data_IF_106086476345
#
_entry.id   IF_106086476345
#
_cell.length_a   1.000
_cell.length_b   1.000
_cell.length_c   1.000
_cell.angle_alpha   90.00
_cell.angle_beta   90.00
_cell.angle_gamma   90.00
#
_symmetry.space_group_name_H-M   'P 1'
#
loop_
_entity.id
_entity.type
_entity.pdbx_description
1 polymer ?
#
# COMPACT_ATOMS: atom_id res chain seq x y z
N UNK A 1 12.41 16.52 26.83
CA UNK A 1 10.93 15.56 26.26
C UNK A 1 11.28 14.35 26.89
N UNK A 2 10.07 13.62 27.84
CA UNK A 2 10.08 12.54 28.94
C UNK A 2 10.36 11.50 27.81
N UNK A 3 11.08 10.69 28.68
CA UNK A 3 11.84 9.18 27.27
C UNK A 3 11.03 8.26 27.06
N UNK A 4 9.74 8.64 27.45
CA UNK A 4 8.93 7.68 26.83
C UNK A 4 7.71 7.50 25.86
N UNK A 5 8.15 8.63 24.97
CA UNK A 5 7.05 9.33 23.76
C UNK A 5 5.71 8.96 24.00
N UNK A 6 4.68 9.47 23.01
CA UNK A 6 3.35 9.78 23.37
C UNK A 6 3.01 8.17 23.75
N UNK A 7 1.83 8.82 24.91
CA UNK A 7 0.82 7.40 25.60
C UNK A 7 -0.49 7.62 25.13
N UNK A 8 -0.92 7.96 24.58
CA UNK A 8 -2.11 8.11 23.85
C UNK A 8 -2.38 8.75 22.20
N UNK A 9 -3.49 8.45 21.60
CA UNK A 9 -3.19 9.04 20.34
C UNK A 9 -3.54 10.40 20.33
N UNK A 10 -4.43 10.97 21.48
CA UNK A 10 -4.70 12.48 21.76
C UNK A 10 -3.21 12.98 21.84
N UNK A 11 -2.24 12.42 22.67
CA UNK A 11 -1.00 13.14 23.46
C UNK A 11 -0.22 13.26 22.10
N UNK A 12 -0.44 12.33 21.05
CA UNK A 12 0.42 11.73 19.57
C UNK A 12 0.01 12.89 19.01
N UNK A 13 -1.30 12.39 18.55
CA UNK A 13 -1.77 14.07 18.01
C UNK A 13 -1.19 15.46 18.57
N UNK A 14 -1.15 16.29 19.34
CA UNK A 14 -0.58 17.40 20.39
C UNK A 14 0.69 17.15 20.10
N UNK A 15 1.85 16.57 20.31
CA UNK A 15 3.66 16.08 19.95
C UNK A 15 3.42 16.67 18.32
N UNK A 16 2.70 16.19 17.83
CA UNK A 16 2.91 16.67 16.11
C UNK A 16 2.69 18.25 15.98
N UNK A 17 1.70 18.43 16.67
CA UNK A 17 1.34 19.86 16.57
C UNK A 17 2.62 20.95 17.05
N UNK A 18 3.10 20.69 18.86
CA UNK A 18 4.15 21.26 18.89
C UNK A 18 5.30 21.08 18.01
N UNK A 19 5.65 20.30 17.49
CA UNK A 19 6.86 19.84 16.54
C UNK A 19 6.53 21.25 15.33
N UNK A 20 4.98 21.14 14.73
CA UNK A 20 4.81 22.16 13.54
C UNK A 20 5.07 23.49 13.85
N UNK A 21 4.97 23.98 15.48
CA UNK A 21 4.85 25.22 15.98
C UNK A 21 4.21 25.80 15.06
N UNK A 22 4.90 26.92 14.02
CA UNK A 22 4.19 28.14 13.76
C UNK A 22 3.40 27.84 11.92
N UNK A 23 3.96 26.50 11.73
CA UNK A 23 3.60 26.77 10.09
C UNK A 23 2.08 26.06 10.33
N UNK A 24 1.19 26.94 8.97
CA UNK A 24 -0.20 25.89 9.33
C UNK A 24 -0.19 24.40 8.54
N UNK A 25 -1.03 23.96 8.95
CA UNK A 25 -1.45 22.66 8.45
C UNK A 25 -1.12 22.37 7.07
N UNK A 26 -2.23 24.02 6.18
CA UNK A 26 -2.05 23.85 5.19
C UNK A 26 -0.54 24.09 4.28
N UNK A 27 0.40 24.57 4.71
CA UNK A 27 1.56 24.75 4.67
C UNK A 27 2.42 23.43 4.78
N UNK A 28 2.24 22.33 5.25
CA UNK A 28 2.44 21.38 6.06
C UNK A 28 2.15 20.29 4.74
N UNK A 29 0.98 20.39 4.98
CA UNK A 29 -0.18 19.19 3.49
C UNK A 29 0.54 20.14 2.05
N UNK A 30 0.86 20.84 1.86
CA UNK A 30 1.40 21.68 0.63
C UNK A 30 2.77 21.04 0.13
N UNK A 31 3.75 20.85 1.16
CA UNK A 31 5.08 20.71 1.45
C UNK A 31 4.90 18.91 1.47
N UNK A 32 3.71 18.26 1.80
CA UNK A 32 4.12 16.64 1.74
C UNK A 32 3.84 16.67 0.29
N UNK A 33 2.83 17.07 -0.14
CA UNK A 33 2.48 17.16 -1.81
C UNK A 33 3.44 17.76 -2.83
N UNK A 34 4.41 18.55 -2.65
CA UNK A 34 5.58 19.23 -3.84
C UNK A 34 6.68 18.11 -3.33
N UNK A 35 6.65 16.96 -1.72
CA UNK A 35 7.71 16.29 -1.75
C UNK A 35 6.85 14.52 -2.12
N UNK A 36 5.60 14.56 -3.06
CA UNK A 36 5.39 14.06 -3.29
C UNK A 36 4.80 12.61 -2.00
N UNK A 37 4.46 12.98 -1.15
CA UNK A 37 3.94 11.99 -0.09
C UNK A 37 2.28 12.61 -0.15
N UNK A 38 1.61 11.73 0.34
CA UNK A 38 0.20 11.47 0.61
C UNK A 38 -0.39 12.62 1.98
N UNK A 39 -0.55 13.44 1.86
CA UNK A 39 -1.36 14.46 3.34
C UNK A 39 -2.24 15.22 2.87
N UNK A 40 -3.35 15.67 3.31
CA UNK A 40 -4.45 16.56 3.14
C UNK A 40 -4.34 17.33 4.29
N UNK A 41 -5.17 18.13 4.30
CA UNK A 41 -4.74 19.38 5.16
C UNK A 41 -6.13 18.60 6.53
N UNK A 42 -7.24 17.78 5.81
CA UNK A 42 -8.42 18.00 6.97
C UNK A 42 -7.63 16.19 7.18
N UNK A 43 -6.87 15.84 6.80
CA UNK A 43 -6.19 14.03 7.81
C UNK A 43 -5.36 15.04 8.51
N UNK A 44 -4.68 15.97 8.25
CA UNK A 44 -3.47 16.20 9.38
C UNK A 44 -4.20 16.73 10.37
N UNK A 45 -5.25 17.72 10.33
CA UNK A 45 -5.89 17.93 11.26
C UNK A 45 -6.88 17.24 12.18
N UNK A 46 -6.89 15.83 11.34
CA UNK A 46 -8.14 14.73 12.27
C UNK A 46 -6.77 14.21 12.97
N UNK A 47 -5.65 13.91 12.42
CA UNK A 47 -4.46 13.28 12.94
C UNK A 47 -3.66 14.51 13.99
N UNK A 48 -3.61 15.69 14.22
CA UNK A 48 -3.23 16.38 15.41
C UNK A 48 -4.52 16.58 16.87
N UNK A 49 -5.73 16.14 16.19
CA UNK A 49 -6.67 16.40 17.25
C UNK A 49 -6.94 15.14 17.44
N UNK A 50 -5.83 14.16 17.60
CA UNK A 50 -5.91 12.50 17.97
C UNK A 50 -7.06 12.00 17.84
N UNK A 51 -7.74 12.32 16.63
CA UNK A 51 -9.00 11.30 16.01
C UNK A 51 -7.90 10.22 15.41
N UNK A 52 -6.96 10.10 15.13
CA UNK A 52 -6.89 9.19 14.42
C UNK A 52 -5.23 8.97 14.28
N UNK A 53 -4.68 7.63 14.21
CA UNK A 53 -3.35 7.78 14.18
C UNK A 53 -2.77 8.07 12.58
N UNK A 54 -1.53 8.36 12.62
CA UNK A 54 -0.86 8.88 11.56
C UNK A 54 -0.48 7.77 10.64
N UNK A 55 -0.89 7.58 9.25
CA UNK A 55 0.01 6.40 8.52
C UNK A 55 1.54 6.69 8.50
N UNK A 56 2.46 5.01 8.13
CA UNK A 56 3.78 5.98 8.21
C UNK A 56 3.99 7.20 6.84
N UNK A 57 3.44 7.08 5.96
CA UNK A 57 3.38 8.09 5.11
C UNK A 57 3.25 9.27 5.31
N UNK A 58 1.83 9.28 5.93
CA UNK A 58 1.62 10.85 6.61
C UNK A 58 2.65 11.31 7.48
N UNK A 59 3.32 10.38 8.38
CA UNK A 59 3.95 10.83 9.51
C UNK A 59 5.32 11.36 9.21
N UNK A 60 6.04 10.69 8.06
CA UNK A 60 6.86 10.84 7.34
C UNK A 60 7.18 12.28 7.00
N UNK A 61 5.95 12.59 5.99
CA UNK A 61 5.40 13.53 5.51
C UNK A 61 5.19 14.95 6.41
N UNK A 62 4.67 14.60 7.52
CA UNK A 62 4.63 15.77 8.59
C UNK A 62 5.86 16.22 9.96
N UNK A 63 6.66 14.41 9.10
CA UNK A 63 7.94 15.27 10.19
C UNK A 63 8.71 16.01 9.69
N UNK A 64 8.91 15.15 8.10
CA UNK A 64 10.21 15.97 7.01
C UNK A 64 9.56 17.62 6.74
N UNK A 65 8.10 17.75 6.89
CA UNK A 65 7.39 19.07 6.40
C UNK A 65 7.45 20.23 7.71
N UNK A 66 8.31 19.43 8.95
CA UNK A 66 8.33 20.20 10.25
C UNK A 66 10.37 20.24 10.64
N UNK A 67 10.95 19.70 9.19
CA UNK A 67 12.59 19.91 9.56
C UNK A 67 12.95 18.37 10.66
N UNK A 68 12.00 17.54 11.13
CA UNK A 68 12.53 16.68 12.36
C UNK A 68 12.22 14.88 11.27
N UNK A 69 13.10 15.03 10.37
CA UNK A 69 12.68 13.19 10.02
C UNK A 69 13.79 12.75 10.81
N UNK A 70 14.50 13.07 11.51
CA UNK A 70 15.54 12.25 12.62
C UNK A 70 14.13 11.60 13.35
N UNK A 71 12.81 12.01 14.17
CA UNK A 71 12.19 11.55 14.65
C UNK A 71 11.10 10.28 14.15
N UNK A 72 11.53 10.25 12.60
CA UNK A 72 10.70 8.97 12.34
C UNK A 72 10.24 7.52 12.83
N UNK A 73 11.63 7.04 13.36
CA UNK A 73 11.69 5.80 13.67
C UNK A 73 11.31 5.62 15.37
N UNK A 74 11.40 6.82 16.29
CA UNK A 74 10.67 7.06 17.51
C UNK A 74 9.20 7.13 17.42
N UNK A 75 9.02 8.17 16.25
CA UNK A 75 7.50 7.99 16.11
C UNK A 75 6.60 6.63 15.66
N UNK A 76 7.39 6.22 14.80
CA UNK A 76 6.93 4.96 14.53
C UNK A 76 6.83 3.80 15.36
N UNK A 77 7.94 3.64 16.53
CA UNK A 77 7.72 2.71 17.26
C UNK A 77 6.19 2.93 18.33
N UNK A 78 6.19 4.54 18.70
CA UNK A 78 5.29 5.22 19.13
C UNK A 78 3.63 4.41 18.54
N UNK A 79 3.52 5.02 17.53
CA UNK A 79 2.64 4.85 16.75
C UNK A 79 2.32 3.09 16.88
N UNK A 80 3.07 2.08 16.56
CA UNK A 80 2.78 0.57 16.59
C UNK A 80 2.69 0.50 18.43
N UNK A 81 2.92 0.68 19.46
CA UNK A 81 2.43 0.54 20.46
C UNK A 81 1.30 0.98 20.75
N UNK A 82 0.67 2.17 19.91
CA UNK A 82 -0.50 2.69 20.04
C UNK A 82 -1.73 2.11 18.99
N UNK A 83 -1.59 1.72 18.44
CA UNK A 83 -2.10 0.82 17.52
C UNK A 83 -2.27 -0.87 17.80
N UNK A 84 -1.39 -1.30 18.50
CA UNK A 84 -1.58 -2.97 19.03
C UNK A 84 -1.02 -2.57 20.30
N UNK A 85 -2.31 -2.31 21.34
CA UNK A 85 -2.32 -2.32 22.38
C UNK A 85 -2.06 -3.76 23.03
N UNK A 86 -0.89 -4.34 23.79
CA UNK A 86 -0.84 -5.27 24.41
C UNK A 86 -1.98 -5.74 25.72
N UNK A 87 -2.96 -6.66 25.36
CA UNK A 87 -3.77 -7.21 26.10
C UNK A 87 -3.54 -6.93 27.57
N UNK A 88 -3.97 -6.48 28.52
CA UNK A 88 -3.60 -5.99 29.71
C UNK A 88 -3.84 -7.81 30.48
N UNK A 89 -2.67 -8.25 31.42
CA UNK A 89 -2.69 -9.56 31.55
C UNK A 89 -4.16 -9.44 32.34
N UNK A 90 -4.92 -10.14 31.95
CA UNK A 90 -6.03 -10.43 32.65
C UNK A 90 -5.56 -11.85 34.00
N UNK A 91 -5.50 -11.45 34.70
CA UNK A 91 -5.54 -12.31 35.83
C UNK A 91 -6.77 -13.27 35.71
N UNK A 92 -6.10 -14.39 35.81
CA UNK A 92 -7.18 -15.55 35.65
C UNK A 92 -8.00 -16.42 36.56
N UNK A 93 -8.81 -15.78 36.79
CA UNK A 93 -9.39 -16.52 38.19
C UNK A 93 -9.76 -17.52 38.14
N UNK A 94 -8.96 -18.51 38.91
CA UNK A 94 -9.05 -20.19 38.87
C UNK A 94 -10.36 -20.19 39.03
N UNK A 95 -11.02 -20.59 37.95
CA UNK A 95 -12.55 -21.44 37.48
C UNK A 95 -12.15 -22.95 37.78
N UNK A 96 -13.15 -23.29 38.85
CA UNK A 96 -12.99 -24.76 39.33
C UNK A 96 -14.03 -25.70 37.79
N UNK A 97 -13.10 -26.12 37.58
CA UNK A 97 -13.95 -27.07 36.38
C UNK A 97 -15.11 -28.07 36.84
N UNK A 98 -16.36 -27.77 35.78
CA UNK A 98 -17.40 -29.18 35.93
C UNK A 98 -17.07 -29.42 34.29
N UNK A 99 -16.73 -30.36 34.73
CA UNK A 99 -16.88 -31.74 33.22
C UNK A 99 -18.13 -31.32 32.37
N UNK A 100 -18.54 -31.00 31.18
CA UNK A 100 -20.04 -31.36 30.41
C UNK A 100 -19.42 -32.49 29.47
N UNK A 101 -19.53 -33.51 29.44
CA UNK A 101 -19.26 -34.45 28.42
C UNK A 101 -20.24 -34.50 27.43
N UNK A 102 -19.88 -33.77 25.96
CA UNK A 102 -20.68 -33.26 25.09
C UNK A 102 -20.31 -34.83 23.85
N UNK A 103 -21.39 -35.53 23.86
CA UNK A 103 -21.62 -36.77 22.73
C UNK A 103 -20.74 -35.61 21.43
N UNK A 104 -20.16 -36.51 20.61
CA UNK A 104 -19.82 -36.86 19.16
C UNK A 104 -20.57 -37.53 18.36
N UNK A 105 -21.82 -36.88 17.59
CA UNK A 105 -22.90 -37.75 16.19
C UNK A 105 -21.52 -37.64 14.92
N UNK A 106 -21.62 -38.76 14.86
CA UNK A 106 -20.94 -39.01 13.46
C UNK A 106 -22.10 -38.82 12.40
N UNK A 107 -21.98 -37.95 11.62
CA UNK A 107 -22.98 -37.65 10.22
C UNK A 107 -22.36 -38.23 9.23
N UNK A 108 -22.25 -38.92 8.74
CA UNK A 108 -21.75 -38.94 7.37
C UNK A 108 -22.65 -38.48 6.39
N UNK A 109 -22.95 -37.12 5.72
CA UNK A 109 -23.19 -36.77 4.39
C UNK A 109 -22.56 -36.99 3.00
N UNK A 110 -22.99 -37.80 2.44
CA UNK A 110 -22.13 -38.00 0.63
C UNK A 110 -22.33 -36.42 0.38
N UNK A 111 -21.33 -35.77 -0.37
CA UNK A 111 -20.96 -34.52 -1.21
C UNK A 111 -20.95 -35.17 -2.82
N UNK A 112 -22.41 -34.86 -3.10
CA UNK A 112 -22.76 -35.19 -4.62
C UNK A 112 -22.02 -33.95 -5.74
N UNK A 113 -20.84 -34.21 -6.18
CA UNK A 113 -20.03 -33.34 -7.28
C UNK A 113 -21.26 -33.51 -8.69
N UNK A 114 -22.12 -32.43 -8.66
CA UNK A 114 -22.57 -31.91 -9.96
C UNK A 114 -21.83 -30.89 -10.20
N UNK A 115 -21.21 -31.60 -11.55
CA UNK A 115 -20.45 -31.26 -12.52
C UNK A 115 -21.33 -29.87 -13.22
N UNK A 116 -20.80 -28.97 -13.39
CA UNK A 116 -21.59 -27.85 -14.28
C UNK A 116 -20.56 -27.26 -15.24
N UNK A 117 -21.52 -27.23 -16.22
CA UNK A 117 -20.88 -27.04 -17.50
C UNK A 117 -20.37 -25.34 -17.92
N UNK A 118 -19.77 -24.98 -18.13
CA UNK A 118 -19.74 -23.87 -18.70
C UNK A 118 -18.42 -22.68 -18.41
N UNK A 119 -16.88 -22.80 -18.07
CA UNK A 119 -16.06 -22.07 -18.03
C UNK A 119 -15.75 -21.22 -19.05
N UNK A 120 -16.69 -20.09 -18.88
CA UNK A 120 -16.19 -18.62 -19.83
C UNK A 120 -14.98 -18.16 -19.71
N UNK A 121 -13.93 -18.38 -20.20
CA UNK A 121 -12.70 -18.16 -20.10
C UNK A 121 -12.47 -16.59 -19.07
N UNK A 122 -12.34 -16.80 -17.88
CA UNK A 122 -11.74 -15.69 -17.07
C UNK A 122 -10.16 -15.79 -17.10
N UNK A 123 -9.88 -14.22 -17.96
CA UNK A 123 -8.71 -14.03 -17.94
C UNK A 123 -8.42 -13.86 -16.37
N UNK A 124 -7.61 -13.86 -15.54
CA UNK A 124 -6.65 -13.67 -14.52
C UNK A 124 -7.32 -13.20 -13.06
N UNK A 125 -7.08 -13.96 -12.07
CA UNK A 125 -7.94 -13.71 -10.92
C UNK A 125 -6.62 -14.05 -10.15
N UNK A 126 -5.69 -14.81 -10.83
CA UNK A 126 -4.62 -15.32 -10.08
C UNK A 126 -3.34 -14.82 -9.51
N UNK A 127 -2.90 -14.34 -7.99
CA UNK A 127 -1.52 -13.62 -8.05
C UNK A 127 -0.85 -13.91 -8.72
N UNK A 128 -0.10 -12.56 -9.44
CA UNK A 128 1.35 -12.86 -9.82
C UNK A 128 2.39 -11.73 -9.47
N UNK A 129 3.59 -12.12 -9.65
CA UNK A 129 4.79 -11.58 -9.44
C UNK A 129 4.48 -10.83 -10.55
N UNK A 130 5.18 -9.62 -10.66
CA UNK A 130 5.70 -8.38 -11.84
C UNK A 130 6.87 -7.93 -11.05
N UNK A 131 8.14 -8.38 -11.86
CA UNK A 131 9.40 -8.54 -11.88
C UNK A 131 10.22 -7.52 -12.97
N UNK A 132 11.17 -6.94 -12.38
CA UNK A 132 11.95 -5.70 -13.13
C UNK A 132 13.10 -6.73 -14.38
N UNK A 133 12.39 -7.15 -15.50
CA UNK A 133 13.52 -7.72 -16.35
C UNK A 133 14.05 -8.83 -15.15
N UNK A 134 15.48 -9.29 -15.61
CA UNK A 134 15.63 -10.97 -15.18
C UNK A 134 16.61 -9.80 -14.08
N UNK A 135 16.10 -9.21 -13.47
CA UNK A 135 17.03 -8.53 -12.23
C UNK A 135 16.72 -9.46 -11.01
N UNK A 136 15.31 -9.99 -11.00
CA UNK A 136 14.92 -10.50 -9.76
C UNK A 136 14.32 -9.98 -8.52
N UNK A 137 14.42 -8.47 -8.86
CA UNK A 137 13.35 -7.17 -8.06
C UNK A 137 12.10 -7.78 -8.35
N UNK A 138 11.48 -7.57 -7.31
CA UNK A 138 9.74 -7.48 -7.53
C UNK A 138 9.19 -6.24 -7.00
N UNK A 139 7.81 -5.55 -8.29
CA UNK A 139 7.26 -4.53 -7.94
C UNK A 139 6.49 -4.67 -6.22
N UNK A 140 6.36 -3.87 -5.64
CA UNK A 140 6.59 -4.30 -4.34
C UNK A 140 5.61 -2.86 -3.69
N UNK A 141 4.49 -3.24 -3.07
CA UNK A 141 4.09 -1.98 -2.15
C UNK A 141 4.63 -1.88 -0.74
N UNK A 142 5.44 -0.87 -0.55
CA UNK A 142 5.99 -0.30 0.76
C UNK A 142 5.42 -0.74 2.03
N UNK A 143 5.99 -1.35 3.26
CA UNK A 143 5.19 -1.34 4.38
C UNK A 143 4.19 -0.04 4.95
N UNK A 144 3.37 0.13 4.88
CA UNK A 144 2.73 1.13 6.21
C UNK A 144 1.50 0.57 6.31
N UNK A 145 1.07 0.74 7.50
CA UNK A 145 -0.15 0.53 8.14
C UNK A 145 -1.27 0.73 7.98
N UNK A 146 -1.03 2.08 7.05
CA UNK A 146 -2.32 2.67 5.81
C UNK A 146 -1.71 2.76 4.71
N UNK A 147 -2.47 1.83 3.49
CA UNK A 147 -1.89 1.84 2.24
C UNK A 147 -2.30 2.58 1.37
N UNK A 148 -2.99 3.92 1.65
CA UNK A 148 -3.13 4.99 0.93
C UNK A 148 -2.14 5.65 0.86
N UNK A 149 -1.79 5.94 -0.79
CA UNK A 149 -0.35 6.21 -0.55
C UNK A 149 0.81 5.99 -0.80
N UNK A 150 0.71 4.72 -0.29
CA UNK A 150 2.25 3.95 -0.42
C UNK A 150 2.98 3.66 -0.90
N UNK A 151 3.81 3.97 -1.15
CA UNK A 151 4.71 4.11 -2.43
C UNK A 151 5.10 2.54 -2.84
N UNK A 152 5.26 2.42 -4.04
CA UNK A 152 5.71 0.84 -4.30
C UNK A 152 7.44 0.86 -5.27
N UNK A 153 7.52 0.22 -4.51
CA UNK A 153 9.12 -0.54 -4.61
C UNK A 153 10.14 -1.14 -5.12
N UNK A 154 11.33 -1.30 -5.86
CA UNK A 154 11.91 -2.50 -6.10
C UNK A 154 12.13 -3.43 -4.79
N UNK A 155 11.91 -4.86 -4.82
CA UNK A 155 12.12 -5.74 -3.46
C UNK A 155 12.64 -6.25 -4.29
N UNK A 156 13.99 -7.08 -3.63
CA UNK A 156 14.67 -8.63 -3.77
C UNK A 156 13.58 -9.62 -3.19
N UNK A 157 13.48 -9.68 -2.04
CA UNK A 157 12.57 -10.75 -1.11
C UNK A 157 11.25 -10.41 -0.36
N UNK A 158 10.46 -9.45 -0.87
CA UNK A 158 9.37 -9.02 -0.23
C UNK A 158 8.79 -10.11 0.39
N UNK A 159 8.05 -9.72 1.80
CA UNK A 159 6.73 -10.88 2.12
C UNK A 159 5.92 -10.62 0.61
N UNK A 160 5.26 -12.27 0.86
CA UNK A 160 4.35 -12.54 0.13
C UNK A 160 2.95 -11.68 -0.28
N UNK A 161 2.43 -10.90 0.71
CA UNK A 161 1.30 -10.19 0.73
C UNK A 161 1.81 -8.50 0.22
N UNK A 162 3.11 -8.47 -0.33
CA UNK A 162 3.81 -7.61 -0.64
C UNK A 162 3.85 -7.02 -1.89
N UNK A 163 4.46 -8.34 -2.61
CA UNK A 163 5.30 -7.92 -3.71
C UNK A 163 4.24 -9.18 -4.68
N UNK A 164 2.79 -9.16 -4.49
CA UNK A 164 1.78 -9.65 -5.29
C UNK A 164 0.99 -9.42 -5.48
N UNK A 165 0.65 -9.25 -6.49
CA UNK A 165 -0.94 -8.27 -7.50
C UNK A 165 -1.55 -9.39 -7.94
N UNK A 166 -2.71 -8.44 -8.60
CA UNK A 166 -3.67 -8.89 -9.25
C UNK A 166 -3.90 -8.22 -10.49
N UNK A 167 -4.35 -8.49 -11.71
CA UNK A 167 -4.54 -7.69 -13.01
C UNK A 167 -5.81 -8.09 -13.28
N UNK A 168 -6.86 -7.31 -12.76
CA UNK A 168 -8.00 -7.75 -13.22
C UNK A 168 -9.03 -6.56 -13.07
N UNK A 169 -10.57 -6.70 -13.34
CA UNK A 169 -11.33 -5.55 -13.58
C UNK A 169 -11.02 -4.56 -15.04
N UNK A 170 -11.14 -4.95 -15.49
CA UNK A 170 -10.85 -4.29 -17.25
C UNK A 170 -11.79 -2.70 -16.62
N UNK A 171 -11.06 -1.71 -17.52
CA UNK A 171 -12.01 -0.24 -17.62
C UNK A 171 -13.02 -0.37 -18.41
N UNK A 172 -13.93 0.00 -18.11
CA UNK A 172 -15.90 0.03 -18.50
C UNK A 172 -15.09 0.63 -20.01
N UNK A 173 -14.44 1.61 -20.47
CA UNK A 173 -14.35 1.88 -21.52
C UNK A 173 -13.24 1.32 -22.69
N UNK A 174 -12.54 0.98 -22.47
CA UNK A 174 -11.34 0.14 -23.23
C UNK A 174 -10.97 -1.13 -22.13
N UNK A 175 -10.89 -2.27 -22.90
CA UNK A 175 -10.88 -3.36 -21.83
C UNK A 175 -9.58 -3.99 -21.78
N UNK A 176 -9.06 -3.04 -22.29
CA UNK A 176 -6.88 -3.12 -22.61
C UNK A 176 -6.70 -2.58 -20.95
N UNK A 177 -7.25 -2.15 -20.82
CA UNK A 177 -6.83 -1.55 -19.41
C UNK A 177 -7.28 -2.19 -18.66
N UNK A 178 -6.67 -2.53 -17.20
CA UNK A 178 -6.60 -3.13 -16.01
C UNK A 178 -6.39 -2.54 -14.60
N UNK A 179 -6.90 -3.15 -13.90
CA UNK A 179 -6.48 -2.73 -12.48
C UNK A 179 -5.32 -3.38 -11.71
N UNK A 180 -4.13 -3.26 -11.09
CA UNK A 180 -3.29 -3.80 -10.83
C UNK A 180 -3.34 -3.77 -9.36
N UNK A 181 -4.04 -4.58 -8.64
CA UNK A 181 -4.89 -4.50 -7.44
C UNK A 181 -3.55 -5.75 -6.58
N UNK A 182 -3.07 -5.18 -5.27
CA UNK A 182 -2.03 -5.59 -4.13
C UNK A 182 -3.19 -6.40 -3.66
N UNK A 183 -2.66 -7.94 -3.34
CA UNK A 183 -2.70 -8.98 -2.82
C UNK A 183 -3.02 -8.71 -1.26
N UNK A 184 -3.66 -9.07 -0.27
CA UNK A 184 -3.88 -8.76 1.10
C UNK A 184 -4.04 -7.37 1.40
N UNK A 185 -4.52 -6.60 0.79
CA UNK A 185 -5.15 -5.34 1.13
C UNK A 185 -5.96 -4.87 0.10
N UNK A 186 -7.27 -5.36 0.74
CA UNK A 186 -8.91 -4.99 -0.44
C UNK A 186 -9.05 -3.74 -0.83
N UNK A 187 -9.34 -3.42 -1.62
CA UNK A 187 -9.40 -2.26 -2.61
C UNK A 187 -8.49 -1.31 -2.99
N UNK A 188 -6.96 -1.97 -3.14
CA UNK A 188 -5.81 -1.07 -2.65
C UNK A 188 -4.94 -1.40 -4.71
N UNK A 189 -5.64 -0.44 -5.07
CA UNK A 189 -5.00 -0.41 -6.83
C UNK A 189 -3.56 0.35 -7.20
N UNK A 190 -2.58 -0.40 -7.75
CA UNK A 190 -1.81 0.87 -8.23
C UNK A 190 -1.82 1.67 -8.80
N UNK A 191 -1.25 3.02 -8.98
CA UNK A 191 -1.84 4.20 -9.12
C UNK A 191 -0.93 5.57 -9.65
N UNK A 192 -1.04 5.83 -10.56
CA UNK A 192 -0.04 7.39 -10.75
C UNK A 192 -0.84 8.49 -9.76
N UNK A 193 0.16 8.73 -9.31
CA UNK A 193 -0.15 9.70 -7.43
C UNK A 193 -0.83 10.77 -8.04
N UNK A 194 -2.53 11.41 -7.31
CA UNK A 194 -2.67 12.45 -7.41
C UNK A 194 -3.39 12.45 -9.47
N UNK A 195 -3.26 11.46 -9.77
CA UNK A 195 -4.03 11.57 -11.20
C UNK A 195 -2.72 12.34 -12.06
N UNK A 196 -2.14 12.52 -11.79
CA UNK A 196 -0.75 13.05 -12.36
C UNK A 196 -0.27 12.74 -13.95
N UNK A 197 -0.08 13.55 -14.83
CA UNK A 197 0.19 13.16 -16.28
C UNK A 197 1.70 13.05 -16.31
N UNK A 198 2.59 14.24 -15.19
CA UNK A 198 3.92 14.56 -15.70
C UNK A 198 4.34 13.10 -14.96
N UNK A 199 5.77 13.07 -15.90
CA UNK A 199 6.95 12.38 -15.75
C UNK A 199 7.75 12.63 -14.25
N UNK A 200 8.20 11.62 -13.71
CA UNK A 200 8.70 11.23 -12.47
C UNK A 200 7.99 11.58 -11.20
N UNK A 201 6.49 11.63 -11.92
CA UNK A 201 5.20 11.39 -10.41
C UNK A 201 5.20 10.55 -10.06
N UNK A 202 5.56 9.71 -8.82
CA UNK A 202 5.59 8.45 -8.28
C UNK A 202 4.82 7.70 -8.60
N UNK A 203 4.70 5.62 -8.64
CA UNK A 203 3.61 5.46 -8.29
C UNK A 203 3.05 5.10 -7.07
N UNK A 204 1.88 4.81 -7.24
CA UNK A 204 1.69 4.80 -5.19
C UNK A 204 0.36 3.18 -5.76
N UNK A 205 0.43 2.63 -4.19
CA UNK A 205 -1.03 2.57 -3.90
C UNK A 205 -2.28 3.64 -3.40
N UNK A 206 -3.48 3.17 -4.09
CA UNK A 206 -4.73 3.80 -3.56
C UNK A 206 -5.64 3.21 -3.59
N UNK A 207 -6.84 3.67 -2.82
CA UNK A 207 -8.38 3.40 -2.77
C UNK A 207 -9.04 2.77 -4.27
N UNK A 208 -9.21 1.89 -4.91
CA UNK A 208 -9.55 1.86 -6.36
C UNK A 208 -11.24 2.14 -6.25
N UNK A 209 -10.75 3.68 -6.67
CA UNK A 209 -11.78 4.31 -7.45
C UNK A 209 -12.75 4.59 -8.68
N UNK A 210 -11.85 3.72 -9.77
CA UNK A 210 -12.55 3.65 -10.75
C UNK A 210 -11.48 5.28 -11.39
N UNK A 211 -11.18 5.23 -11.58
CA UNK A 211 -10.19 6.69 -12.34
C UNK A 211 -8.77 6.28 -13.07
N UNK A 212 -9.23 7.12 -14.07
CA UNK A 212 -7.71 6.41 -15.76
C UNK A 212 -6.45 6.37 -14.92
N UNK A 213 -5.95 6.78 -14.02
CA UNK A 213 -4.97 6.79 -13.12
C UNK A 213 -4.76 5.53 -12.36
N UNK A 214 -5.47 4.48 -12.04
CA UNK A 214 -5.21 3.41 -11.68
C UNK A 214 -5.21 2.20 -12.71
N UNK A 215 -5.57 2.75 -14.39
CA UNK A 215 -5.83 1.58 -15.31
C UNK A 215 -4.69 1.61 -15.78
N UNK A 216 -4.28 0.34 -16.01
CA UNK A 216 -2.51 -0.03 -16.75
C UNK A 216 -2.73 -1.20 -18.19
N UNK A 217 -2.36 -0.58 -19.03
CA UNK A 217 -1.86 -1.48 -20.22
C UNK A 217 -0.70 -2.01 -20.14
N UNK A 218 -0.70 -3.50 -20.47
CA UNK A 218 0.35 -3.97 -20.40
C UNK A 218 1.28 -4.43 -21.95
N UNK A 219 1.46 -3.98 -22.18
CA UNK A 219 2.27 -3.90 -23.50
C UNK A 219 3.46 -4.44 -24.12
N UNK A 220 3.67 -5.40 -25.04
CA UNK A 220 4.62 -6.21 -25.16
C UNK A 220 5.89 -5.64 -25.98
N UNK A 221 6.73 -5.48 -25.56
CA UNK A 221 8.25 -5.18 -26.46
C UNK A 221 9.34 -5.52 -25.62
N UNK A 222 9.92 -6.54 -27.24
CA UNK A 222 11.15 -6.97 -27.53
C UNK A 222 11.15 -7.85 -26.47
N UNK A 223 10.06 -8.64 -25.94
CA UNK A 223 10.20 -9.70 -25.19
C UNK A 223 10.00 -9.74 -23.66
N UNK A 224 9.72 -8.46 -23.59
CA UNK A 224 9.59 -7.68 -21.39
C UNK A 224 8.04 -7.27 -21.84
N UNK A 225 7.37 -6.98 -20.85
CA UNK A 225 6.12 -6.09 -20.81
C UNK A 225 6.15 -4.38 -20.31
N UNK A 226 5.53 -3.21 -21.09
CA UNK A 226 5.59 -1.94 -20.82
C UNK A 226 4.06 -1.84 -20.15
N UNK A 227 4.33 -1.13 -18.56
CA UNK A 227 3.34 -1.07 -17.87
C UNK A 227 2.77 0.20 -18.67
N UNK A 228 1.73 0.87 -18.97
CA UNK A 228 0.94 1.70 -19.63
C UNK A 228 0.07 2.48 -18.50
N UNK A 229 -0.21 3.40 -18.40
CA UNK A 229 -0.87 4.45 -17.87
C UNK A 229 -1.79 4.65 -18.73
N UNK A 230 -3.58 4.33 -18.20
CA UNK A 230 -4.69 4.87 -19.27
C UNK A 230 -4.51 6.97 -19.50
N UNK A 231 -4.35 6.96 -18.21
CA UNK A 231 -4.56 8.37 -18.37
C UNK A 231 -3.33 9.62 -19.18
N UNK A 232 -2.11 8.82 -18.27
CA UNK A 232 -0.92 9.85 -18.71
C UNK A 232 -0.06 9.07 -19.86
N UNK A 233 -0.40 7.92 -20.52
CA UNK A 233 -0.02 7.36 -21.39
C UNK A 233 1.86 7.17 -20.98
N UNK A 234 2.31 7.37 -19.78
CA UNK A 234 3.34 7.15 -19.06
C UNK A 234 3.40 5.34 -18.76
N UNK A 235 4.47 5.47 -18.49
CA UNK A 235 5.35 3.62 -17.96
C UNK A 235 5.30 4.03 -16.59
N UNK A 236 5.20 2.43 -16.04
CA UNK A 236 5.61 2.68 -14.54
C UNK A 236 7.27 2.60 -14.65
N UNK A 237 8.25 3.06 -13.77
CA UNK A 237 9.61 2.77 -13.99
C UNK A 237 10.44 3.42 -13.08
N UNK A 238 12.00 3.07 -12.91
CA UNK A 238 12.61 3.63 -11.52
C UNK A 238 12.88 5.33 -12.42
N UNK A 239 13.38 6.12 -11.06
CA UNK A 239 13.70 7.06 -11.44
C UNK A 239 14.70 7.74 -12.41
N UNK A 240 16.08 6.61 -12.32
CA UNK A 240 17.03 6.63 -12.68
C UNK A 240 17.39 5.77 -13.48
N UNK A 241 18.70 4.99 -13.86
CA UNK A 241 18.85 4.24 -15.41
C UNK A 241 19.38 2.75 -14.25
N UNK A 242 19.50 3.23 -13.02
CA UNK A 242 19.32 2.09 -11.41
C UNK A 242 18.43 1.32 -11.06
N UNK A 243 18.77 -0.28 -11.21
CA UNK A 243 17.38 -1.00 -10.28
C UNK A 243 18.27 -1.57 -9.11
N UNK A 244 18.04 -1.17 -7.98
CA UNK A 244 18.37 -1.72 -7.26
C UNK A 244 17.47 -1.93 -5.77
N UNK A 245 17.46 -2.76 -4.38
CA UNK A 245 16.39 -2.89 -3.45
C UNK A 245 16.18 -1.46 -3.31
N UNK A 246 14.64 -1.22 -2.95
CA UNK A 246 14.53 0.13 -2.29
C UNK A 246 14.14 1.18 -3.21
N UNK A 247 14.31 1.12 -4.96
CA UNK A 247 14.30 2.33 -5.28
C UNK A 247 12.76 2.57 -5.75
N UNK A 248 11.98 3.51 -5.45
CA UNK A 248 10.97 3.83 -5.53
C UNK A 248 10.38 4.18 -6.97
N UNK A 249 8.86 3.73 -7.49
CA UNK A 249 8.66 3.39 -8.70
C UNK A 249 8.17 4.64 -9.13
N UNK A 250 8.19 5.59 -10.59
CA UNK A 250 7.64 6.65 -10.70
C UNK A 250 6.88 6.39 -12.12
N UNK A 251 5.99 7.60 -12.71
CA UNK A 251 5.66 7.30 -14.14
C UNK A 251 6.78 7.98 -14.87
N UNK A 252 7.47 7.41 -16.10
CA UNK A 252 8.15 8.27 -16.89
C UNK A 252 7.76 7.77 -18.34
N UNK A 253 8.87 8.30 -18.99
CA UNK A 253 9.03 7.72 -20.99
C UNK A 253 9.04 6.20 -20.91
N UNK A 254 8.40 5.21 -21.80
CA UNK A 254 8.34 4.48 -21.76
C UNK A 254 8.96 3.57 -22.40
N UNK A 255 10.52 4.62 -23.07
CA UNK A 255 11.54 3.35 -24.01
C UNK A 255 12.60 3.84 -22.56
N UNK A 256 12.37 4.81 -21.69
CA UNK A 256 13.33 4.27 -20.50
C UNK A 256 12.70 3.60 -19.44
N UNK A 257 11.53 3.30 -19.43
CA UNK A 257 11.22 2.09 -18.15
C UNK A 257 11.87 0.74 -18.38
N UNK A 258 12.38 -0.17 -17.18
CA UNK A 258 12.57 -1.56 -17.24
C UNK A 258 11.72 -2.43 -18.06
N UNK A 259 12.34 -3.34 -18.73
CA UNK A 259 11.14 -4.20 -19.23
C UNK A 259 10.56 -5.17 -18.18
N UNK A 260 9.48 -5.23 -17.79
CA UNK A 260 8.69 -5.75 -16.93
C UNK A 260 8.23 -7.48 -17.18
N UNK A 261 8.79 -8.60 -16.50
CA UNK A 261 8.14 -9.33 -16.61
C UNK A 261 6.51 -9.93 -15.41
N UNK A 262 5.61 -10.71 -16.30
CA UNK A 262 4.84 -11.27 -14.76
C UNK A 262 4.59 -12.59 -14.74
N UNK A 263 5.03 -13.12 -13.87
CA UNK A 263 5.27 -14.68 -13.19
C UNK A 263 4.02 -15.17 -12.27
N UNK A 264 3.39 -16.20 -12.86
CA UNK A 264 2.70 -16.72 -11.81
C UNK A 264 3.00 -17.12 -10.56
N UNK A 265 2.15 -17.14 -9.58
CA UNK A 265 2.87 -17.58 -8.15
C UNK A 265 1.77 -18.87 -7.70
#
# INVERSE_FOLDING_TARGET
MNTSGPASVAEFGAALRELRGRKTQQNIADHAQRNHFYLHRPDLSAIERGHRLPTANELRAILQACDRADLVDEFIGARERLANPVPASRTIRPWRWVAVVAAVAVVTAGVWFVASPGETTAVHDQPVVIRAGDSGLRLTVVEDPGWKGAHTVLRESPSRELGMWRIADPHKSDPNFFQVRAVGRPRACLEAFQQSIAEQSYVVQWECNGGENQFWRFEQDSGALRIVNMRSRLCVGAPGPELHDGVRMVQRDCDDAPGWLTVPE
#
